data_IF_580343047392
#
_entry.id   IF_580343047392
#
_cell.length_a   1.000
_cell.length_b   1.000
_cell.length_c   1.000
_cell.angle_alpha   90.00
_cell.angle_beta   90.00
_cell.angle_gamma   90.00
#
_symmetry.space_group_name_H-M   'P 1'
#
loop_
_entity.id
_entity.type
_entity.pdbx_description
1 polymer ?
#
# COMPACT_ATOMS: atom_id res chain seq x y z
N UNK A 1 7.15 25.28 -8.23
CA UNK A 1 7.72 24.39 -7.90
C UNK A 1 7.00 23.27 -8.17
N UNK A 2 6.64 22.80 -9.50
CA UNK A 2 6.36 21.70 -9.72
C UNK A 2 7.22 20.13 -9.72
N UNK A 3 6.55 19.49 -8.38
CA UNK A 3 7.39 18.42 -8.45
C UNK A 3 5.93 17.43 -8.44
N UNK A 4 6.29 16.89 -9.68
CA UNK A 4 4.75 15.67 -10.28
C UNK A 4 5.76 14.43 -9.50
N UNK A 5 5.40 13.95 -8.84
CA UNK A 5 5.74 12.98 -7.91
C UNK A 5 4.90 11.16 -8.55
N UNK A 6 3.62 11.48 -9.73
CA UNK A 6 2.99 10.68 -10.20
C UNK A 6 3.30 10.32 -11.59
N UNK A 7 4.20 11.11 -12.39
CA UNK A 7 4.60 10.63 -14.01
C UNK A 7 5.86 10.88 -13.71
N UNK A 8 6.85 10.22 -14.27
CA UNK A 8 7.92 10.30 -15.25
C UNK A 8 7.66 9.87 -16.53
N UNK A 9 7.42 10.98 -17.27
CA UNK A 9 7.35 10.87 -18.68
C UNK A 9 8.26 10.34 -19.04
N UNK A 10 8.52 9.63 -20.20
CA UNK A 10 9.52 8.67 -21.08
C UNK A 10 9.48 9.49 -22.48
N UNK A 11 10.52 10.48 -22.61
CA UNK A 11 10.61 11.23 -23.60
C UNK A 11 12.15 11.56 -24.41
N UNK A 12 12.77 10.59 -25.06
CA UNK A 12 14.23 10.86 -26.06
C UNK A 12 15.29 10.84 -25.23
N UNK A 13 16.06 9.95 -25.45
CA UNK A 13 17.37 10.11 -25.90
C UNK A 13 17.94 9.07 -26.33
N UNK A 14 18.02 9.19 -28.20
CA UNK A 14 18.80 7.92 -28.62
C UNK A 14 19.95 8.10 -28.88
N UNK A 15 20.78 7.00 -28.24
CA UNK A 15 22.04 6.77 -29.03
C UNK A 15 22.75 5.21 -28.86
N UNK A 16 22.85 4.88 -30.18
CA UNK A 16 23.07 3.25 -30.29
C UNK A 16 23.44 2.45 -29.76
N UNK A 17 23.68 1.16 -29.72
CA UNK A 17 24.76 -0.11 -29.96
C UNK A 17 24.35 -1.06 -29.12
N UNK A 18 24.85 -2.33 -29.28
CA UNK A 18 24.01 -3.29 -29.96
C UNK A 18 23.44 -3.91 -28.79
N UNK A 19 22.29 -4.97 -29.71
CA UNK A 19 21.62 -5.87 -29.60
C UNK A 19 21.86 -7.04 -27.92
N UNK A 20 21.27 -7.25 -27.15
CA UNK A 20 20.98 -8.64 -26.42
C UNK A 20 19.69 -8.51 -26.14
N UNK A 21 19.85 -10.15 -26.05
CA UNK A 21 17.89 -10.39 -26.22
C UNK A 21 17.22 -10.97 -24.84
N UNK A 22 15.51 -10.88 -25.36
CA UNK A 22 15.06 -11.77 -24.41
C UNK A 22 14.56 -10.85 -23.32
N UNK A 23 13.05 -10.40 -23.48
CA UNK A 23 11.75 -10.02 -22.50
C UNK A 23 12.08 -11.14 -21.40
N UNK A 24 12.32 -10.48 -20.33
CA UNK A 24 11.63 -11.47 -19.00
C UNK A 24 10.65 -10.33 -18.87
N UNK A 25 9.21 -10.97 -18.87
CA UNK A 25 8.02 -10.04 -18.77
C UNK A 25 8.57 -10.41 -16.86
N UNK A 26 9.01 -8.70 -16.31
CA UNK A 26 8.59 -9.17 -14.95
C UNK A 26 7.25 -8.85 -14.48
N UNK A 27 7.19 -10.39 -14.67
CA UNK A 27 5.70 -10.63 -13.29
C UNK A 27 6.12 -10.24 -12.23
N UNK A 28 5.67 -9.31 -11.42
CA UNK A 28 5.59 -8.72 -10.57
C UNK A 28 4.85 -9.77 -9.76
N UNK A 29 5.73 -10.91 -8.89
CA UNK A 29 5.96 -12.06 -8.03
C UNK A 29 5.73 -11.28 -7.03
N UNK A 30 4.18 -11.39 -6.30
CA UNK A 30 4.52 -11.15 -5.29
C UNK A 30 4.66 -12.06 -4.28
N UNK A 31 5.18 -11.67 -3.03
CA UNK A 31 5.86 -11.96 -2.22
C UNK A 31 5.20 -13.61 -1.98
N UNK A 32 5.59 -14.74 -1.76
CA UNK A 32 4.58 -16.12 -1.38
C UNK A 32 3.46 -15.50 0.10
N UNK A 33 2.40 -15.40 0.21
CA UNK A 33 1.63 -14.86 1.36
C UNK A 33 1.77 -16.62 2.42
N UNK A 34 3.13 -16.11 3.27
CA UNK A 34 2.67 -16.78 4.33
C UNK A 34 1.59 -17.32 5.14
N UNK A 35 1.21 -17.90 4.86
CA UNK A 35 0.14 -18.81 6.30
C UNK A 35 0.06 -17.76 7.26
N UNK A 36 -1.07 -17.56 7.47
CA UNK A 36 -1.33 -16.26 9.06
C UNK A 36 -1.52 -17.39 10.28
N UNK A 37 -0.49 -17.62 10.40
CA UNK A 37 0.00 -18.39 12.14
C UNK A 37 -0.51 -17.04 12.82
N UNK A 38 -1.91 -17.33 12.94
CA UNK A 38 -2.48 -16.23 14.25
C UNK A 38 -1.88 -17.12 15.74
N UNK A 39 -0.25 -16.59 16.32
CA UNK A 39 -0.37 -16.83 17.55
C UNK A 39 -1.17 -16.97 18.83
N UNK A 40 -2.21 -17.97 18.83
CA UNK A 40 -2.73 -17.90 20.00
C UNK A 40 -2.40 -18.11 21.15
N UNK A 41 -1.29 -17.62 21.61
CA UNK A 41 -0.42 -18.18 22.64
C UNK A 41 0.88 -17.74 22.80
N UNK A 42 1.38 -16.27 22.53
CA UNK A 42 2.75 -16.51 23.06
C UNK A 42 2.43 -15.64 24.59
N UNK A 43 3.08 -17.28 25.33
CA UNK A 43 3.70 -16.79 26.99
C UNK A 43 5.29 -15.94 26.51
N UNK A 44 5.37 -15.28 26.79
CA UNK A 44 6.80 -14.36 26.36
C UNK A 44 6.68 -12.73 26.42
N UNK A 45 6.86 -12.53 27.82
CA UNK A 45 6.33 -10.43 27.95
C UNK A 45 7.75 -10.30 27.33
N UNK A 46 7.64 -10.18 26.01
CA UNK A 46 7.95 -8.63 25.37
C UNK A 46 7.04 -7.78 25.87
N UNK A 47 7.19 -6.84 26.84
CA UNK A 47 6.56 -5.62 26.80
C UNK A 47 6.18 -5.02 25.37
N UNK A 48 5.07 -5.00 25.14
CA UNK A 48 4.42 -4.20 23.60
C UNK A 48 4.52 -2.39 24.30
N UNK A 49 5.33 -2.08 23.67
CA UNK A 49 5.99 -0.88 24.25
C UNK A 49 5.02 0.36 23.08
N UNK A 50 3.74 -0.33 22.48
CA UNK A 50 2.90 0.53 21.41
C UNK A 50 2.11 0.64 21.87
N UNK A 51 1.85 1.89 21.62
CA UNK A 51 -0.04 2.96 22.45
C UNK A 51 -1.01 1.84 21.43
N UNK A 52 -0.54 1.25 20.10
CA UNK A 52 -1.79 0.65 19.26
C UNK A 52 -1.23 -0.62 18.76
N UNK A 53 -1.89 -1.68 18.97
CA UNK A 53 -1.92 -2.86 18.52
C UNK A 53 -1.39 -2.95 16.88
N UNK A 54 -0.44 -3.65 16.12
CA UNK A 54 -0.58 -4.03 14.65
C UNK A 54 -1.02 -5.35 14.39
N UNK A 55 -1.98 -5.61 13.39
CA UNK A 55 -2.32 -6.74 13.14
C UNK A 55 -1.60 -6.78 11.43
N UNK A 56 -0.41 -8.16 11.29
CA UNK A 56 -0.22 -8.27 10.36
C UNK A 56 -1.71 -8.83 9.39
N UNK A 57 -1.88 -7.92 8.40
CA UNK A 57 -2.98 -8.39 7.69
C UNK A 57 -2.56 -7.98 6.06
N UNK A 58 -2.60 -8.68 5.39
CA UNK A 58 -2.66 -8.35 4.48
C UNK A 58 -4.00 -7.51 3.32
N UNK A 59 -4.06 -6.40 3.42
CA UNK A 59 -5.41 -5.95 3.22
C UNK A 59 -4.80 -5.31 1.54
N UNK A 60 -5.95 -5.35 0.66
CA UNK A 60 -6.11 -4.73 -0.49
C UNK A 60 -5.76 -3.03 -0.55
N UNK A 61 -4.81 -2.26 -0.96
CA UNK A 61 -4.48 -1.27 -0.27
C UNK A 61 -4.64 -0.31 -2.14
N UNK A 62 -5.05 0.78 -2.38
CA UNK A 62 -4.25 1.44 -3.29
C UNK A 62 -4.40 3.05 -2.93
N UNK A 63 -3.45 4.17 -3.35
CA UNK A 63 -2.74 5.51 -3.52
C UNK A 63 -3.26 5.96 -3.81
N UNK A 64 -4.36 6.85 -3.67
CA UNK A 64 -5.15 7.72 -4.44
C UNK A 64 -4.37 9.54 -4.75
N UNK A 65 -3.91 9.94 -3.72
CA UNK A 65 -3.38 11.09 -3.97
C UNK A 65 -1.62 10.64 -3.13
N UNK A 66 -0.93 11.54 -3.90
CA UNK A 66 0.47 12.30 -3.05
C UNK A 66 0.30 13.44 -3.07
N UNK A 67 0.89 14.16 -1.89
CA UNK A 67 0.85 15.68 -1.88
C UNK A 67 -0.61 17.09 -3.01
N UNK A 68 -1.00 16.10 -2.65
CA UNK A 68 -2.37 16.29 -3.98
C UNK A 68 -2.57 16.20 -5.10
N UNK A 69 -1.76 15.54 -5.65
CA UNK A 69 -1.71 15.04 -6.91
C UNK A 69 -2.05 13.50 -6.76
N UNK A 70 -3.04 13.64 -7.96
CA UNK A 70 -3.81 12.11 -8.14
C UNK A 70 -2.72 10.97 -8.81
N UNK A 71 -2.43 9.65 -8.40
CA UNK A 71 -2.04 8.80 -8.36
C UNK A 71 -2.71 7.83 -9.50
N UNK A 72 -1.46 6.90 -10.58
CA UNK A 72 -2.37 5.63 -10.99
C UNK A 72 -2.91 4.59 -9.51
N UNK A 73 -3.71 4.17 -9.88
CA UNK A 73 -4.28 2.98 -9.53
C UNK A 73 -3.73 1.59 -8.84
N UNK A 74 -1.97 1.70 -8.39
CA UNK A 74 -2.04 0.44 -8.73
C UNK A 74 -2.16 -0.26 -7.42
N UNK A 75 -2.45 -1.64 -7.55
CA UNK A 75 -3.23 -2.68 -6.36
C UNK A 75 -1.65 -2.78 -5.45
N UNK A 76 -1.91 -2.48 -4.37
CA UNK A 76 -1.46 -2.82 -3.58
C UNK A 76 -1.58 -3.43 -2.48
N UNK A 77 -0.93 -3.99 -1.84
CA UNK A 77 -1.39 -4.38 0.07
C UNK A 77 -0.38 -4.02 1.14
N UNK A 78 -1.69 -3.69 2.33
CA UNK A 78 -0.57 -3.67 3.78
C UNK A 78 0.13 -4.78 3.98
N UNK A 79 1.41 -4.60 5.06
CA UNK A 79 1.85 -5.58 5.53
C UNK A 79 1.77 -5.54 7.00
N UNK A 80 1.43 -4.61 7.93
CA UNK A 80 0.44 -4.44 8.52
C UNK A 80 -0.09 -3.07 8.84
N UNK A 81 -0.80 -3.30 9.31
CA UNK A 81 -1.91 -2.17 9.94
C UNK A 81 -2.43 -2.00 11.49
N UNK A 82 -3.15 -0.76 11.66
CA UNK A 82 -3.43 -0.64 13.22
C UNK A 82 -4.65 0.52 12.97
N UNK A 83 -5.11 0.76 14.42
CA UNK A 83 -5.91 2.10 14.40
C UNK A 83 -5.67 3.26 13.98
N UNK A 84 -4.67 3.48 14.28
CA UNK A 84 -3.74 4.71 14.02
C UNK A 84 -2.57 4.68 12.81
N UNK A 85 -2.58 3.46 11.94
CA UNK A 85 -1.42 3.59 10.69
C UNK A 85 -1.10 2.71 9.96
N UNK A 86 -0.44 2.71 8.67
CA UNK A 86 -0.38 1.11 8.03
C UNK A 86 0.72 1.26 7.49
N UNK A 87 1.65 -0.06 7.55
CA UNK A 87 2.87 0.02 6.94
C UNK A 87 2.49 -0.71 5.76
N UNK A 88 2.96 -0.51 3.78
CA UNK A 88 2.76 -1.20 3.16
C UNK A 88 4.24 -0.85 2.09
N UNK A 89 4.33 -1.67 1.34
CA UNK A 89 5.34 -1.58 -0.20
C UNK A 89 4.80 -0.48 -1.41
N UNK A 90 6.17 0.25 -1.61
CA UNK A 90 5.56 1.11 -2.89
C UNK A 90 6.75 1.36 -3.62
N UNK A 91 6.77 1.56 -4.95
CA UNK A 91 8.03 1.51 -6.00
C UNK A 91 8.76 2.87 -5.87
N UNK A 92 8.10 3.94 -5.28
CA UNK A 92 8.96 5.37 -5.14
C UNK A 92 9.15 5.28 -3.78
N UNK A 93 10.14 5.87 -3.47
CA UNK A 93 10.47 6.63 -2.31
C UNK A 93 9.52 7.55 -2.12
N UNK A 94 8.99 7.87 -1.32
CA UNK A 94 7.87 9.33 -0.58
C UNK A 94 8.30 9.60 1.12
N UNK A 95 8.92 11.31 0.69
CA UNK A 95 9.67 11.58 2.06
C UNK A 95 8.85 11.59 2.73
N UNK A 96 9.15 11.60 4.44
CA UNK A 96 8.52 11.88 5.88
C UNK A 96 8.05 12.91 5.67
N UNK A 97 6.61 13.34 6.09
CA UNK A 97 5.77 14.47 6.43
C UNK A 97 5.05 14.69 5.14
N UNK A 98 4.78 13.61 3.94
CA UNK A 98 4.08 13.81 2.66
C UNK A 98 3.17 13.47 2.61
N UNK A 99 2.02 14.43 2.96
CA UNK A 99 0.40 14.09 2.80
C UNK A 99 0.03 12.86 1.85
N UNK A 100 -0.60 12.12 2.22
CA UNK A 100 -1.04 10.97 1.28
C UNK A 100 -2.77 10.74 0.98
N UNK A 101 -3.51 10.15 0.21
CA UNK A 101 -4.71 9.63 0.47
C UNK A 101 -4.74 7.97 -0.07
N UNK A 102 -5.23 7.63 1.12
CA UNK A 102 -4.96 5.82 1.13
C UNK A 102 -7.04 5.48 0.62
N UNK A 103 -7.13 4.35 -0.20
CA UNK A 103 -8.02 3.60 0.49
C UNK A 103 -7.97 1.86 0.36
N UNK A 104 -8.28 1.51 1.74
CA UNK A 104 -8.05 -0.12 2.10
C UNK A 104 -9.48 -0.48 1.81
N UNK A 105 -9.31 -2.12 1.33
CA UNK A 105 -10.16 -2.61 0.99
C UNK A 105 -10.36 -3.41 2.54
N UNK A 106 -11.44 -3.64 3.53
CA UNK A 106 -11.50 -4.04 4.39
C UNK A 106 -12.00 -5.36 4.80
N UNK A 107 -13.25 -5.66 3.94
CA UNK A 107 -13.98 -6.91 3.71
C UNK A 107 -14.22 -6.71 2.11
N UNK A 108 -14.40 -7.80 1.58
CA UNK A 108 -14.50 -7.98 -0.03
C UNK A 108 -15.56 -9.49 0.36
N UNK A 109 -17.01 -9.28 -0.06
CA UNK A 109 -17.73 -10.55 -0.09
C UNK A 109 -17.95 -10.46 -1.02
N UNK A 110 -17.45 -11.98 -1.89
CA UNK A 110 -17.50 -12.16 -3.23
C UNK A 110 -18.53 -12.68 -3.56
N UNK A 111 -20.12 -12.69 -2.68
CA UNK A 111 -21.38 -12.94 -2.98
C UNK A 111 -22.83 -11.97 -2.76
N UNK A 112 -22.05 -11.06 -3.40
CA UNK A 112 -23.23 -9.63 -3.29
C UNK A 112 -23.48 -8.92 -1.66
N UNK A 113 -22.88 -9.56 -1.03
CA UNK A 113 -22.70 -9.09 0.29
C UNK A 113 -22.29 -7.59 0.72
N UNK A 114 -21.55 -6.98 -0.71
CA UNK A 114 -21.18 -5.79 -0.22
C UNK A 114 -19.72 -5.53 0.06
N UNK A 115 -19.72 -4.59 -0.42
CA UNK A 115 -17.63 -4.39 0.41
C UNK A 115 -17.24 -3.11 1.37
N UNK A 116 -16.63 -3.48 2.47
CA UNK A 116 -16.52 -2.26 3.16
C UNK A 116 -14.99 -1.47 2.97
N UNK A 117 -14.75 -0.03 2.68
CA UNK A 117 -13.68 0.38 1.94
C UNK A 117 -13.81 1.26 3.11
N UNK A 118 -12.33 1.71 3.27
CA UNK A 118 -12.17 2.69 4.43
C UNK A 118 -10.88 3.67 3.73
N UNK A 119 -10.88 4.78 3.71
CA UNK A 119 -10.65 6.04 3.28
C UNK A 119 -10.12 6.59 4.48
N UNK A 120 -8.77 7.17 4.19
CA UNK A 120 -8.02 7.89 4.64
C UNK A 120 -7.16 8.85 4.34
N UNK A 121 -6.98 10.60 5.19
CA UNK A 121 -5.51 11.38 4.91
C UNK A 121 -5.07 10.82 6.15
N UNK A 122 -3.82 10.84 5.55
CA UNK A 122 -2.82 10.18 5.81
C UNK A 122 -1.14 11.40 5.83
N UNK A 123 -0.30 10.82 6.26
CA UNK A 123 1.17 11.27 5.95
C UNK A 123 2.14 10.52 6.20
N UNK A 124 3.06 10.37 5.52
CA UNK A 124 4.25 9.55 5.47
C UNK A 124 5.04 9.89 6.82
N UNK A 125 5.55 8.60 8.02
CA UNK A 125 6.16 8.72 8.69
C UNK A 125 7.72 8.32 8.52
N UNK A 126 7.56 7.73 8.08
CA UNK A 126 8.99 6.61 7.64
C UNK A 126 9.37 6.33 6.49
N UNK A 127 9.97 5.97 6.04
CA UNK A 127 10.68 5.52 4.34
C UNK A 127 12.02 4.69 4.24
N UNK A 128 11.57 3.40 4.28
CA UNK A 128 12.84 2.84 4.55
C UNK A 128 12.77 1.95 2.63
N UNK A 129 14.25 1.44 2.95
CA UNK A 129 14.82 0.60 1.75
C UNK A 129 14.47 -0.80 1.84
N UNK A 130 13.30 -1.00 0.72
CA UNK A 130 12.60 -2.49 1.13
C UNK A 130 14.10 -4.03 0.52
N UNK A 131 14.39 -5.07 0.89
CA UNK A 131 15.01 -5.90 0.30
C UNK A 131 14.48 -6.50 -1.04
N UNK A 132 13.55 -6.06 -1.38
CA UNK A 132 12.41 -5.86 -2.92
C UNK A 132 13.64 -4.42 -3.77
N UNK A 133 14.00 -5.18 -4.87
CA UNK A 133 15.23 -3.99 -5.24
C UNK A 133 13.65 -3.37 -5.94
N UNK A 134 13.73 -1.86 -5.90
CA UNK A 134 12.64 -1.04 -6.44
C UNK A 134 11.68 -0.62 -5.70
N UNK A 135 11.68 -1.60 -4.41
CA UNK A 135 10.52 -0.77 -3.55
C UNK A 135 10.78 -0.18 -2.04
N UNK A 136 10.31 0.37 -1.69
CA UNK A 136 10.37 1.10 -0.26
C UNK A 136 9.30 0.47 0.94
N UNK A 137 9.75 0.64 1.79
CA UNK A 137 9.02 0.22 2.71
C UNK A 137 8.15 2.13 3.73
N UNK A 138 7.13 1.66 3.60
CA UNK A 138 6.08 3.41 3.65
C UNK A 138 5.16 3.19 5.04
N UNK A 139 5.73 3.72 6.09
CA UNK A 139 4.69 3.74 7.36
C UNK A 139 3.94 5.12 7.01
N UNK A 140 2.62 4.97 7.27
CA UNK A 140 1.82 6.21 7.49
C UNK A 140 1.12 6.37 8.32
N UNK A 141 0.96 7.51 9.05
CA UNK A 141 -0.41 7.55 10.28
C UNK A 141 -1.53 8.49 9.55
N UNK A 142 -2.62 7.74 9.98
CA UNK A 142 -3.86 8.45 9.90
C UNK A 142 -4.17 9.23 10.25
N UNK A 143 -4.80 10.72 9.30
CA UNK A 143 -4.89 11.95 9.99
C UNK A 143 -6.40 12.39 10.22
N UNK A 144 -7.19 11.55 9.09
CA UNK A 144 -8.60 11.46 9.33
C UNK A 144 -9.20 9.99 8.52
N UNK A 145 -10.06 9.58 9.29
CA UNK A 145 -10.89 7.90 8.68
C UNK A 145 -12.12 8.55 8.35
N UNK A 146 -12.55 8.12 6.86
CA UNK A 146 -13.58 7.51 6.63
C UNK A 146 -13.77 6.10 6.14
N UNK A 147 -15.82 5.68 6.71
CA UNK A 147 -15.79 4.26 5.75
C UNK A 147 -17.24 4.46 4.77
N UNK A 148 -17.07 3.68 3.96
CA UNK A 148 -17.89 3.49 2.56
C UNK A 148 -18.22 2.08 2.43
N UNK A 149 -19.44 1.95 2.70
CA UNK A 149 -19.82 0.23 2.62
C UNK A 149 -21.01 0.42 0.85
N UNK A 150 -20.14 -1.04 -0.21
CA UNK A 150 -20.92 -0.91 -1.19
C UNK A 150 -22.11 -1.53 -0.66
N UNK A 151 -23.45 -1.54 -0.59
CA UNK A 151 -24.46 -2.18 -0.56
C UNK A 151 -25.04 -2.62 -2.00
N UNK A 152 -24.25 -3.56 -2.71
CA UNK A 152 -25.36 -4.12 -3.50
C UNK A 152 -26.19 -4.72 -3.74
N UNK A 153 -27.44 -4.27 -3.48
CA UNK A 153 -28.68 -4.56 -3.32
C UNK A 153 -28.75 -5.50 -4.34
N UNK A 154 -28.87 -6.94 -4.05
CA UNK A 154 -29.68 -7.62 -5.35
C UNK A 154 -31.15 -7.40 -5.58
N UNK A 155 -31.14 -6.96 -6.68
CA UNK A 155 -32.11 -6.52 -8.02
C UNK A 155 -32.80 -7.39 -7.67
N UNK A 156 -34.30 -7.91 -7.36
CA UNK A 156 -35.12 -9.34 -7.93
C UNK A 156 -35.45 -9.54 -9.56
#
# INVERSE_FOLDING_TARGET
MNSSYCEPDPADSQTGGPSEPHGRNASYQMPPQGILQVPTHAVGRAQERRAYPRARLSLSLSVQRIAGQHCKRDPLRTADISSNGVFFLYPQRIEPGTPIELEVLLVDRALGGGSVRMRTVAHIVRAETSENAGWHGLAATFDDISFTRDESIPTP
#
